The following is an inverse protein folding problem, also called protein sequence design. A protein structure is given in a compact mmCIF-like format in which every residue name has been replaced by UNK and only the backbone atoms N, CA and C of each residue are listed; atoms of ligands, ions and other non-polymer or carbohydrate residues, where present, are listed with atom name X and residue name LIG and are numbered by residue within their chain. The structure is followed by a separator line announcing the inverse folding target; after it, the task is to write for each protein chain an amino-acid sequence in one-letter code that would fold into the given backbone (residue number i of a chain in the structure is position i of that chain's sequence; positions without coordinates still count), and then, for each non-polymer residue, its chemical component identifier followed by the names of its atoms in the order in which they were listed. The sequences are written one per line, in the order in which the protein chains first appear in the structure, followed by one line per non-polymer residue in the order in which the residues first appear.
data_IF_316882752529
#
_entry.id   IF_316882752529
#
_cell.length_a   1.000
_cell.length_b   1.000
_cell.length_c   1.000
_cell.angle_alpha   90.00
_cell.angle_beta   90.00
_cell.angle_gamma   90.00
#
_symmetry.space_group_name_H-M   'P 1'
#
loop_
_entity.id
_entity.type
_entity.pdbx_description
1 polymer ?
#
# COMPACT_ATOMS: atom_id res chain seq x y z
N UNK A 1 -53.64 -3.04 -10.72
CA UNK A 1 -52.12 -4.20 -9.97
C UNK A 1 -50.79 -3.39 -10.73
N UNK A 2 -50.54 -2.71 -9.96
CA UNK A 2 -49.42 -1.59 -9.96
C UNK A 2 -48.15 -2.62 -9.44
N UNK A 3 -47.13 -2.96 -10.40
CA UNK A 3 -45.90 -3.55 -10.72
C UNK A 3 -44.81 -2.50 -10.08
N UNK A 4 -44.63 -2.26 -8.73
CA UNK A 4 -43.47 -1.54 -8.42
C UNK A 4 -42.15 -1.99 -9.01
N UNK A 5 -41.71 -1.34 -10.47
CA UNK A 5 -40.34 -1.92 -10.86
C UNK A 5 -39.29 -2.07 -9.31
N UNK A 6 -38.85 -2.48 -9.11
CA UNK A 6 -37.64 -2.69 -7.68
C UNK A 6 -36.21 -2.11 -8.84
N UNK A 7 -36.18 -0.99 -8.26
CA UNK A 7 -34.92 -0.28 -8.86
C UNK A 7 -33.47 -1.27 -8.06
N UNK A 8 -33.19 -1.95 -8.47
CA UNK A 8 -31.58 -2.64 -8.19
C UNK A 8 -30.72 -1.08 -8.07
N UNK A 9 -30.04 -1.39 -6.91
CA UNK A 9 -29.44 -0.55 -6.69
C UNK A 9 -28.21 -0.34 -7.63
N UNK A 10 -27.39 0.55 -8.39
CA UNK A 10 -26.47 0.51 -9.48
C UNK A 10 -25.25 -0.34 -9.06
N UNK A 11 -25.19 -0.68 -7.93
CA UNK A 11 -23.97 -1.36 -7.36
C UNK A 11 -24.26 -3.05 -6.75
N UNK A 12 -24.93 -3.84 -7.17
CA UNK A 12 -25.76 -4.83 -7.06
C UNK A 12 -24.43 -5.81 -7.85
N UNK A 13 -24.11 -6.84 -7.16
CA UNK A 13 -22.78 -7.50 -7.68
C UNK A 13 -22.06 -6.77 -7.65
N UNK A 14 -21.90 -5.44 -7.83
CA UNK A 14 -19.97 -5.21 -7.63
C UNK A 14 -19.52 -4.70 -6.17
N UNK A 15 -18.41 -5.17 -5.80
CA UNK A 15 -17.75 -4.92 -4.45
C UNK A 15 -17.14 -3.62 -4.34
N UNK A 16 -18.56 -2.50 -4.20
CA UNK A 16 -18.09 -1.40 -3.88
C UNK A 16 -17.38 -0.78 -2.91
N UNK A 17 -16.09 0.00 -2.97
CA UNK A 17 -15.01 0.23 -1.89
C UNK A 17 -13.84 0.20 -1.93
N UNK A 18 -13.54 -1.04 -2.99
CA UNK A 18 -12.13 -1.59 -3.20
C UNK A 18 -11.49 -0.59 -4.12
N UNK A 19 -10.64 0.99 -3.32
CA UNK A 19 -10.19 0.95 -4.29
C UNK A 19 -8.86 0.12 -5.05
N UNK A 20 -8.72 0.12 -6.56
CA UNK A 20 -8.00 -1.06 -7.46
C UNK A 20 -6.49 -0.46 -6.95
N UNK A 21 -5.60 -1.95 -7.02
CA UNK A 21 -4.04 -1.76 -7.19
C UNK A 21 -3.71 -0.59 -8.33
N UNK A 22 -2.58 -0.63 -8.24
CA UNK A 22 -2.03 0.04 -9.03
C UNK A 22 -1.27 -0.74 -10.07
N UNK A 23 -1.24 -0.44 -11.34
CA UNK A 23 -0.25 -1.25 -12.81
C UNK A 23 1.05 -0.46 -12.42
N UNK A 24 1.51 -1.34 -13.17
CA UNK A 24 3.37 -1.43 -12.99
C UNK A 24 3.53 -0.25 -14.14
N UNK A 25 2.95 -0.07 -14.82
CA UNK A 25 3.02 1.64 -15.75
C UNK A 25 2.83 2.89 -14.91
N UNK A 26 1.54 2.78 -14.17
CA UNK A 26 1.15 4.18 -13.26
C UNK A 26 2.37 3.92 -11.96
N UNK A 27 3.03 3.08 -11.37
CA UNK A 27 3.51 3.04 -10.39
C UNK A 27 5.26 3.53 -11.20
N UNK A 28 5.77 2.82 -11.77
CA UNK A 28 6.84 3.51 -12.67
C UNK A 28 6.73 5.40 -12.75
N UNK A 29 5.10 5.60 -13.85
CA UNK A 29 4.82 7.34 -13.68
C UNK A 29 4.90 7.88 -13.01
N UNK A 30 4.07 7.32 -11.67
CA UNK A 30 4.33 8.02 -10.39
C UNK A 30 5.79 8.35 -10.09
N UNK A 31 6.94 7.29 -10.05
CA UNK A 31 8.39 7.41 -9.50
C UNK A 31 8.78 8.53 -10.15
N UNK A 32 8.83 8.43 -11.76
CA UNK A 32 9.38 9.33 -12.24
C UNK A 32 9.18 10.41 -11.97
N UNK A 33 7.83 10.61 -11.80
CA UNK A 33 7.51 12.31 -11.60
C UNK A 33 7.68 12.76 -10.53
N UNK A 34 7.93 11.91 -9.33
CA UNK A 34 8.62 12.43 -8.07
C UNK A 34 10.03 12.32 -8.14
N UNK A 35 10.59 11.67 -8.71
CA UNK A 35 11.90 11.56 -9.40
C UNK A 35 12.39 12.80 -9.54
N UNK A 36 11.45 13.20 -10.82
CA UNK A 36 11.79 14.61 -11.53
C UNK A 36 11.53 16.12 -10.75
N UNK A 37 10.64 15.76 -9.61
CA UNK A 37 10.70 16.86 -8.80
C UNK A 37 11.15 17.10 -7.74
N UNK A 38 12.72 16.09 -7.63
CA UNK A 38 13.43 15.99 -6.07
C UNK A 38 12.34 15.98 -4.95
N UNK A 39 11.46 15.21 -5.27
CA UNK A 39 10.71 15.14 -4.06
C UNK A 39 10.60 13.69 -3.30
N UNK A 40 12.09 14.00 -2.60
CA UNK A 40 12.51 12.82 -1.83
C UNK A 40 11.71 12.32 -0.88
N UNK A 41 11.37 13.00 -0.06
CA UNK A 41 10.35 12.83 0.83
C UNK A 41 9.16 11.62 0.24
N UNK A 42 8.49 12.20 -0.30
CA UNK A 42 7.43 11.83 -1.30
C UNK A 42 7.85 10.49 -2.10
N UNK A 43 8.92 10.56 -2.67
CA UNK A 43 9.43 8.78 -3.03
C UNK A 43 9.65 7.84 -2.30
N UNK A 44 10.07 8.40 -1.14
CA UNK A 44 10.44 7.37 0.18
C UNK A 44 9.29 7.01 0.48
N UNK A 45 8.12 7.75 1.21
CA UNK A 45 6.93 7.50 1.28
C UNK A 45 6.10 6.43 0.68
N UNK A 46 6.30 6.71 -1.09
CA UNK A 46 5.65 6.08 -1.84
C UNK A 46 5.87 4.64 -2.18
N UNK A 47 7.35 4.54 -1.65
CA UNK A 47 7.88 3.47 -2.11
C UNK A 47 7.86 2.02 -1.15
N UNK A 48 7.92 2.72 0.21
CA UNK A 48 7.38 1.94 1.74
C UNK A 48 6.42 1.62 1.87
N UNK A 49 5.51 2.35 1.30
CA UNK A 49 3.91 2.08 1.29
C UNK A 49 3.56 0.98 -0.22
N UNK A 50 4.34 0.92 -0.70
CA UNK A 50 4.25 -0.12 -1.56
C UNK A 50 4.56 -1.77 -1.10
N UNK A 51 6.33 -1.10 -0.56
CA UNK A 51 7.02 -2.04 -0.21
C UNK A 51 6.41 -3.09 1.62
N UNK A 52 5.70 -2.18 2.17
CA UNK A 52 5.54 -2.79 3.71
C UNK A 52 4.16 -3.28 3.09
N UNK A 53 3.30 -2.71 2.42
CA UNK A 53 1.85 -3.37 2.19
C UNK A 53 1.36 -2.60 3.94
N UNK A 54 1.66 -1.64 4.30
CA UNK A 54 1.16 -1.41 5.70
C UNK A 54 -0.08 -0.89 5.26
N UNK A 55 -0.96 -0.41 6.43
CA UNK A 55 -2.17 0.86 6.46
C UNK A 55 -1.83 2.01 6.40
N UNK A 56 -2.32 2.41 6.43
CA UNK A 56 -2.35 3.97 6.43
C UNK A 56 -1.34 4.69 7.44
N UNK A 57 -2.19 4.57 8.34
CA UNK A 57 -1.96 4.24 10.04
C UNK A 57 -1.13 3.72 10.65
N UNK A 58 -0.58 2.97 9.92
CA UNK A 58 0.70 1.86 10.55
C UNK A 58 2.11 2.76 10.08
N UNK A 59 1.73 2.78 8.81
CA UNK A 59 3.01 3.38 7.43
C UNK A 59 3.21 4.61 8.75
N UNK A 60 1.80 5.48 8.75
CA UNK A 60 2.72 7.00 9.10
C UNK A 60 3.26 6.97 10.60
N UNK A 61 2.94 6.13 11.14
CA UNK A 61 3.42 6.02 12.81
C UNK A 61 4.95 5.43 12.63
N UNK A 62 5.33 4.90 11.82
CA UNK A 62 6.86 4.50 11.55
C UNK A 62 7.73 5.28 11.90
N UNK A 63 8.15 4.37 12.72
CA UNK A 63 9.99 5.65 13.55
C UNK A 63 11.40 5.07 12.61
N UNK A 64 12.30 5.70 12.77
CA UNK A 64 13.71 5.30 11.96
C UNK A 64 13.98 4.28 12.48
N UNK A 65 13.96 3.68 13.88
CA UNK A 65 14.45 2.74 14.72
C UNK A 65 13.64 1.74 14.09
N UNK A 66 12.30 1.84 13.44
CA UNK A 66 11.57 0.20 12.85
C UNK A 66 12.33 -0.08 11.75
N UNK A 67 12.72 1.00 10.71
CA UNK A 67 13.72 0.44 9.43
C UNK A 67 15.22 0.91 9.56
N UNK A 68 15.58 0.96 10.46
CA UNK A 68 16.98 0.94 10.70
C UNK A 68 17.80 0.28 11.82
N UNK A 69 19.21 -0.02 11.67
CA UNK A 69 20.42 -0.31 12.64
C UNK A 69 21.03 0.69 12.49
N UNK A 70 21.54 1.89 13.46
CA UNK A 70 22.91 2.77 12.96
C UNK A 70 22.20 3.13 12.23
N UNK A 71 23.44 3.46 11.42
CA UNK A 71 23.33 4.26 9.80
C UNK A 71 22.92 3.66 8.56
N UNK A 72 22.63 1.76 8.87
CA UNK A 72 21.71 1.31 7.65
C UNK A 72 20.18 1.08 7.86
N UNK A 73 19.99 0.94 6.39
CA UNK A 73 18.28 0.71 6.33
C UNK A 73 18.34 -1.18 6.30
N UNK A 74 17.34 -1.45 6.99
CA UNK A 74 17.39 -2.74 7.63
C UNK A 74 16.56 -3.20 5.71
N UNK A 75 17.54 -4.79 5.27
CA UNK A 75 16.37 -5.19 4.30
C UNK A 75 15.07 -5.84 4.46
N UNK A 76 14.63 -5.63 5.84
CA UNK A 76 13.44 -6.31 6.38
C UNK A 76 13.25 -5.49 7.85
N UNK A 77 11.89 -4.65 7.68
CA UNK A 77 11.51 -4.53 9.23
C UNK A 77 9.92 -5.42 9.88
N UNK A 78 9.81 -5.19 11.47
CA UNK A 78 9.24 -5.97 11.44
C UNK A 78 8.06 -4.78 12.33
N UNK A 79 6.81 -5.06 12.36
CA UNK A 79 6.02 -3.92 13.15
C UNK A 79 4.78 -4.47 13.33
N UNK A 80 3.93 -3.90 14.68
CA UNK A 80 2.67 -4.25 15.45
C UNK A 80 1.99 -3.40 14.85
N UNK A 81 0.87 -4.28 13.57
CA UNK A 81 -0.33 -3.87 12.96
C UNK A 81 -1.13 -2.92 14.14
N UNK A 82 -2.11 -1.93 13.55
CA UNK A 82 -2.84 -1.27 15.26
C UNK A 82 -4.36 -1.89 15.14
N UNK A 83 -4.62 -2.55 13.83
CA UNK A 83 -5.87 -3.06 14.19
C UNK A 83 -6.18 -4.46 14.76
N UNK A 84 -4.92 -4.96 14.53
CA UNK A 84 -5.27 -6.24 14.23
C UNK A 84 -4.08 -6.98 15.59
N UNK A 85 -3.28 -6.11 16.30
CA UNK A 85 -2.26 -6.41 17.11
C UNK A 85 -1.86 -7.45 17.17
N UNK A 86 -0.96 -7.45 15.87
CA UNK A 86 -0.04 -8.57 15.58
C UNK A 86 1.18 -8.26 14.85
N UNK A 87 2.05 -8.95 14.70
CA UNK A 87 3.59 -8.53 14.26
C UNK A 87 2.90 -8.90 12.54
N UNK A 88 3.47 -7.88 11.45
CA UNK A 88 3.91 -8.05 10.37
C UNK A 88 5.45 -7.75 10.09
N UNK A 89 5.79 -8.89 9.02
CA UNK A 89 7.21 -8.77 9.27
C UNK A 89 7.07 -7.85 7.20
N UNK A 90 7.99 -6.90 7.06
CA UNK A 90 8.25 -6.97 5.51
C UNK A 90 9.44 -6.25 4.70
N UNK A 91 9.38 -6.75 4.12
CA UNK A 91 10.33 -6.41 2.62
C UNK A 91 10.88 -4.88 2.98
N UNK A 92 12.13 -4.25 2.60
CA UNK A 92 12.69 -3.04 2.29
C UNK A 92 13.59 -3.47 0.69
N UNK A 93 12.89 -2.96 -0.58
CA UNK A 93 13.59 -3.62 -1.70
C UNK A 93 14.66 -2.78 -1.53
N UNK A 94 15.78 -2.70 -2.54
CA UNK A 94 17.01 -1.33 -2.85
C UNK A 94 16.46 -0.12 -3.01
N UNK A 95 15.55 -0.27 -4.01
CA UNK A 95 14.92 1.36 -4.61
C UNK A 95 14.38 1.95 -3.33
N UNK A 96 13.43 0.95 -2.70
CA UNK A 96 12.83 1.65 -0.96
C UNK A 96 14.05 2.30 0.14
N UNK A 97 15.02 1.34 -0.23
CA UNK A 97 16.34 1.15 0.81
C UNK A 97 17.17 2.81 0.60
N UNK A 98 17.00 3.01 -0.59
CA UNK A 98 17.80 4.16 -1.16
C UNK A 98 17.08 5.22 -0.81
N UNK A 99 16.02 5.59 -1.60
CA UNK A 99 14.77 6.10 -1.31
C UNK A 99 14.79 7.00 0.03
N UNK A 100 14.65 6.02 1.14
CA UNK A 100 14.30 6.11 2.78
C UNK A 100 15.99 6.84 3.09
N UNK A 101 16.73 6.10 2.77
CA UNK A 101 18.19 7.04 3.11
C UNK A 101 18.55 8.37 2.60
N UNK A 102 17.92 8.68 1.53
CA UNK A 102 18.38 10.05 1.31
C UNK A 102 17.26 10.84 1.55
N UNK A 103 16.24 10.25 1.94
CA UNK A 103 15.05 11.31 3.20
C UNK A 103 15.53 11.32 4.46
N UNK A 104 16.08 10.21 5.41
CA UNK A 104 16.67 10.69 6.60
C UNK A 104 18.10 11.40 6.59
N UNK A 105 18.93 11.56 5.35
CA UNK A 105 19.71 12.42 4.93
C UNK A 105 19.69 13.97 5.05
N UNK A 106 18.63 14.02 4.39
CA UNK A 106 17.95 15.54 3.75
C UNK A 106 17.18 16.09 4.61
N UNK A 107 16.39 15.12 5.54
CA UNK A 107 15.60 15.54 7.02
C UNK A 107 16.38 15.52 8.20
N UNK A 108 17.77 15.20 8.36
CA UNK A 108 18.57 14.61 9.47
C UNK A 108 17.89 14.21 10.97
N UNK A 109 17.07 13.04 10.69
CA UNK A 109 16.18 12.45 11.32
C UNK A 109 17.43 11.42 11.90
N UNK A 110 16.80 11.37 13.46
CA UNK A 110 17.38 10.25 14.33
C UNK A 110 16.41 9.14 14.77
N UNK A 111 17.08 8.37 15.38
CA UNK A 111 16.73 6.66 15.54
C UNK A 111 15.47 6.89 16.45
N UNK A 112 15.26 8.02 17.16
CA UNK A 112 13.31 7.93 18.31
C UNK A 112 12.97 9.03 17.47
N UNK A 113 12.62 9.22 16.29
CA UNK A 113 12.00 10.54 15.53
C UNK A 113 10.87 9.37 14.57
N UNK A 114 9.39 9.71 14.20
CA UNK A 114 8.92 9.57 13.47
C UNK A 114 9.86 9.48 11.50
N UNK A 115 9.80 8.24 11.51
CA UNK A 115 10.29 8.47 9.71
C UNK A 115 9.59 9.70 8.60
N UNK A 116 8.45 9.83 8.77
CA UNK A 116 8.07 10.88 8.11
C UNK A 116 7.40 11.90 9.13
N UNK A 117 7.91 12.56 10.09
CA UNK A 117 7.57 14.02 10.97
C UNK A 117 6.55 14.75 10.29
N UNK A 118 5.33 15.16 11.04
CA UNK A 118 4.93 16.76 10.31
C UNK A 118 5.24 17.71 10.01
N UNK A 119 5.53 18.75 8.96
CA UNK A 119 5.44 20.21 9.38
C UNK A 119 4.73 21.13 10.27
N UNK A 120 3.41 20.42 10.89
CA UNK A 120 2.73 21.47 11.88
C UNK A 120 3.31 20.64 13.16
N UNK A 121 3.39 22.12 13.67
CA UNK A 121 4.34 21.57 15.25
C UNK A 121 3.24 20.89 16.24
N UNK A 122 2.26 21.15 16.21
CA UNK A 122 1.17 20.27 16.92
C UNK A 122 1.15 19.09 16.84
N UNK A 123 1.75 17.93 15.72
CA UNK A 123 1.33 17.14 15.00
C UNK A 123 2.92 16.54 15.17
N UNK A 124 3.10 15.20 15.74
CA UNK A 124 4.47 14.73 15.88
C UNK A 124 4.64 14.33 14.68
N UNK A 125 3.74 13.62 13.65
CA UNK A 125 3.73 12.93 12.45
C UNK A 125 3.49 13.31 11.20
N UNK A 126 3.09 12.94 10.10
CA UNK A 126 2.38 12.59 8.79
C UNK A 126 1.07 12.11 9.28
N UNK A 127 -0.08 12.84 9.65
CA UNK A 127 -1.54 12.86 9.21
C UNK A 127 -1.96 11.85 8.81
N UNK A 128 -2.67 10.75 8.59
CA UNK A 128 -3.20 9.98 8.01
C UNK A 128 -3.99 10.81 6.54
N UNK A 129 -4.84 11.65 6.99
CA UNK A 129 -5.56 12.64 6.25
C UNK A 129 -4.47 13.10 5.06
N UNK A 130 -3.40 13.67 5.85
CA UNK A 130 -2.38 14.56 4.81
C UNK A 130 -1.68 13.25 3.96
N UNK A 131 -1.62 11.65 4.04
CA UNK A 131 -1.35 11.30 3.68
C UNK A 131 -2.19 10.54 2.51
N UNK A 132 -3.21 10.26 3.10
CA UNK A 132 -4.67 10.05 1.44
C UNK A 132 -4.34 11.76 0.60
N UNK A 133 -4.35 12.69 1.17
CA UNK A 133 -3.89 14.17 -0.03
C UNK A 133 -2.52 13.71 -0.73
N UNK A 134 -2.01 13.10 -0.18
CA UNK A 134 -0.13 13.05 -1.20
C UNK A 134 -0.62 11.92 -2.13
N UNK A 135 -1.56 10.77 -1.63
CA UNK A 135 -1.49 9.93 -2.98
C UNK A 135 -2.82 10.21 -3.76
N UNK A 136 -4.06 11.21 -3.24
CA UNK A 136 -4.62 11.35 -4.68
C UNK A 136 -3.47 12.59 -5.26
N UNK A 137 -3.25 13.04 -4.61
CA UNK A 137 -2.08 14.10 -5.74
C UNK A 137 -1.19 13.39 -6.62
N UNK A 138 -0.45 12.11 -6.07
CA UNK A 138 0.23 11.21 -7.19
C UNK A 138 -0.46 10.72 -8.07
N UNK A 139 -1.47 10.01 -7.73
CA UNK A 139 -2.59 9.46 -8.85
C UNK A 139 -2.71 10.17 -9.84
N UNK A 140 -3.22 11.88 -9.45
CA UNK A 140 -3.85 12.54 -10.34
C UNK A 140 -2.90 12.97 -11.68
N UNK A 141 -1.28 13.07 -10.75
CA UNK A 141 -0.14 13.52 -11.80
C UNK A 141 0.19 12.44 -12.57
N UNK A 142 -0.48 10.88 -11.98
CA UNK A 142 0.00 9.67 -13.35
C UNK A 142 -1.58 9.83 -14.37
N UNK A 143 -2.46 11.08 -14.27
CA UNK A 143 -3.23 10.74 -15.05
C UNK A 143 -4.49 9.44 -14.54
N UNK A 144 -4.44 9.03 -13.30
CA UNK A 144 -5.03 8.38 -13.11
C UNK A 144 -6.66 9.32 -12.11
N UNK A 145 -7.96 8.43 -12.11
CA UNK A 145 -8.76 9.09 -11.40
C UNK A 145 -8.73 8.91 -10.04
N UNK A 146 -8.44 9.82 -9.26
CA UNK A 146 -8.19 10.40 -7.75
C UNK A 146 -9.39 9.81 -6.98
N UNK A 147 -10.78 9.80 -8.08
CA UNK A 147 -11.77 9.50 -6.67
C UNK A 147 -11.72 7.91 -6.71
N UNK A 148 -10.91 7.10 -7.56
CA UNK A 148 -11.09 5.71 -7.51
C UNK A 148 -9.65 4.95 -6.80
N UNK A 149 -8.99 5.59 -6.86
CA UNK A 149 -7.43 5.44 -6.35
C UNK A 149 -7.42 6.13 -5.00
N UNK A 150 -6.52 5.86 -3.74
CA UNK A 150 -6.34 6.06 -3.01
C UNK A 150 -4.98 5.17 -1.79
N UNK A 151 -5.13 5.49 -0.44
CA UNK A 151 -4.37 4.77 0.41
C UNK A 151 -3.94 3.34 0.58
N UNK A 152 -5.35 2.60 0.70
CA UNK A 152 -5.45 1.55 0.11
C UNK A 152 -5.12 0.67 -1.21
N UNK A 153 -4.78 1.07 -2.02
CA UNK A 153 -4.37 0.98 -3.38
C UNK A 153 -2.86 0.40 -3.06
N UNK A 154 -2.37 1.33 -2.40
CA UNK A 154 -0.73 1.20 -2.84
C UNK A 154 -0.55 -0.32 -1.85
N UNK A 155 -1.11 -0.24 -0.59
CA UNK A 155 -1.51 -1.36 0.00
C UNK A 155 -1.66 -2.51 -0.54
N UNK A 156 -2.14 -2.70 -1.64
CA UNK A 156 -2.97 -3.94 -2.55
C UNK A 156 -1.72 -3.80 -3.92
N UNK A 157 -1.30 -3.17 -4.46
CA UNK A 157 -1.10 -2.94 -5.36
C UNK A 157 0.44 -4.24 -5.20
N UNK A 158 1.73 -4.78 -4.45
CA UNK A 158 2.16 -5.51 -4.07
C UNK A 158 1.58 -6.73 -3.86
N UNK A 159 0.52 -6.95 -2.67
CA UNK A 159 -0.28 -8.31 -2.75
C UNK A 159 -0.76 -8.39 -3.63
N UNK A 160 -1.47 -7.94 -4.66
CA UNK A 160 -1.91 -8.12 -5.99
C UNK A 160 -1.35 -8.57 -6.76
N UNK A 161 0.04 -8.27 -7.27
CA UNK A 161 0.95 -8.49 -7.94
C UNK A 161 1.57 -10.21 -7.67
N UNK A 162 1.80 -9.95 -6.36
CA UNK A 162 2.26 -11.40 -5.67
C UNK A 162 1.48 -12.49 -6.24
N UNK A 163 0.05 -12.65 -5.71
CA UNK A 163 -0.86 -13.11 -5.92
C UNK A 163 -1.10 -13.75 -7.17
N UNK A 164 -1.01 -12.77 -7.94
CA UNK A 164 -1.27 -12.86 -9.66
C UNK A 164 0.11 -14.13 -9.87
N UNK A 165 1.20 -13.24 -9.70
CA UNK A 165 2.44 -14.10 -10.05
C UNK A 165 2.48 -16.20 -9.49
N UNK A 166 1.85 -15.68 -8.67
CA UNK A 166 2.01 -17.33 -7.56
C UNK A 166 0.86 -17.86 -6.89
N UNK A 167 -0.22 -17.71 -7.07
CA UNK A 167 -1.41 -18.11 -6.87
C UNK A 167 -1.60 -18.37 -5.48
N UNK A 168 -0.79 -18.04 -4.71
CA UNK A 168 -0.30 -18.32 -3.13
C UNK A 168 -0.87 -17.41 -2.05
N UNK A 169 -2.28 -17.65 -1.67
CA UNK A 169 -3.23 -16.73 -0.48
C UNK A 169 -2.55 -16.67 0.46
N UNK A 170 -2.19 -18.10 0.94
CA UNK A 170 -1.51 -17.87 2.63
C UNK A 170 -0.56 -16.96 2.34
N UNK A 171 0.62 -16.98 1.89
CA UNK A 171 1.83 -15.96 1.72
C UNK A 171 1.04 -14.74 1.84
N UNK A 172 0.01 -14.21 0.69
CA UNK A 172 -0.73 -12.44 0.80
C UNK A 172 -0.98 -12.46 2.25
N UNK A 173 -1.88 -13.54 2.35
CA UNK A 173 -2.64 -13.01 4.08
C UNK A 173 -1.52 -13.17 5.12
N UNK A 174 -0.24 -13.50 4.71
CA UNK A 174 0.97 -13.40 6.12
C UNK A 174 1.39 -11.96 5.86
N UNK A 175 1.39 -11.62 4.71
CA UNK A 175 2.28 -10.69 4.04
C UNK A 175 1.72 -9.24 4.86
N UNK A 176 -0.15 -9.20 4.48
CA UNK A 176 -0.38 -8.05 4.91
C UNK A 176 -1.06 -8.18 6.29
N UNK A 177 -0.46 -9.49 7.23
CA UNK A 177 -1.21 -9.54 8.50
C UNK A 177 -2.58 -9.37 8.79
N UNK A 178 -3.60 -10.40 7.71
CA UNK A 178 -4.69 -11.00 7.97
C UNK A 178 -5.28 -11.72 8.88
N UNK A 179 -5.86 -11.93 10.04
CA UNK A 179 -6.19 -12.71 10.76
C UNK A 179 -7.18 -13.58 10.03
N UNK A 180 -8.24 -13.63 9.31
CA UNK A 180 -9.04 -14.57 8.13
C UNK A 180 -8.58 -14.45 6.81
N UNK A 181 -8.84 -16.02 6.56
CA UNK A 181 -8.18 -15.84 5.08
C UNK A 181 -9.35 -15.41 3.94
N UNK A 182 -10.46 -15.37 4.46
CA UNK A 182 -11.75 -14.52 3.88
C UNK A 182 -11.83 -13.02 3.33
N UNK A 183 -10.49 -12.51 4.90
CA UNK A 183 -10.16 -11.13 4.36
C UNK A 183 -8.99 -11.02 3.37
N UNK A 184 -8.38 -11.58 3.36
CA UNK A 184 -7.52 -11.81 1.86
C UNK A 184 -8.24 -12.27 0.26
N UNK A 185 -9.18 -13.38 0.65
CA UNK A 185 -10.08 -13.67 -0.78
C UNK A 185 -10.47 -11.76 -1.07
N UNK A 186 -11.47 -11.54 -0.43
CA UNK A 186 -12.44 -10.71 -0.39
C UNK A 186 -11.30 -9.08 -0.76
N UNK A 187 -10.40 -9.21 0.18
CA UNK A 187 -9.08 -7.93 -0.61
C UNK A 187 -8.64 -8.11 -2.02
N UNK A 188 -8.55 -9.02 -2.23
CA UNK A 188 -7.65 -9.54 -3.64
C UNK A 188 -8.67 -9.39 -4.59
N UNK A 189 -10.26 -9.34 -4.46
CA UNK A 189 -11.18 -9.31 -5.32
C UNK A 189 -11.01 -10.97 -6.20
N UNK A 190 -10.82 -12.03 -5.18
CA UNK A 190 -10.74 -13.04 -5.89
C UNK A 190 -12.24 -13.87 -6.52
N UNK A 191 -11.80 -14.06 -7.88
CA UNK A 191 -13.71 -14.51 -8.20
C UNK A 191 -13.80 -16.17 -8.87
N UNK A 192 -14.31 -17.01 -9.19
CA UNK A 192 -14.82 -17.91 -9.20
C UNK A 192 -14.08 -17.69 -11.31
N UNK A 193 -13.73 -16.66 -11.56
CA UNK A 193 -13.22 -16.73 -13.14
C UNK A 193 -11.28 -16.95 -12.69
N UNK A 194 -10.35 -16.85 -11.42
CA UNK A 194 -9.47 -16.96 -11.23
C UNK A 194 -9.43 -18.28 -11.01
N UNK A 195 -10.24 -18.95 -10.26
CA UNK A 195 -9.97 -20.50 -10.53
C UNK A 195 -10.42 -21.25 -11.67
N UNK A 196 -11.03 -20.80 -12.13
CA UNK A 196 -11.14 -21.61 -13.82
C UNK A 196 -10.07 -21.57 -14.76
N UNK A 197 -9.12 -19.83 -14.75
CA UNK A 197 -7.76 -19.77 -15.17
C UNK A 197 -6.77 -21.03 -14.65
N UNK A 198 -7.11 -21.08 -13.45
CA UNK A 198 -5.78 -21.86 -12.67
C UNK A 198 -6.29 -23.55 -13.17
N UNK A 199 -7.61 -23.77 -13.37
CA UNK A 199 -7.65 -25.03 -13.61
C UNK A 199 -7.42 -25.57 -15.07
N UNK A 200 -7.54 -24.30 -16.07
CA UNK A 200 -7.98 -24.33 -17.47
C UNK A 200 -6.29 -24.95 -17.60
N UNK A 201 -5.03 -23.71 -16.82
CA UNK A 201 -3.70 -23.85 -16.76
C UNK A 201 -3.11 -25.48 -16.68
N UNK A 202 -3.89 -26.44 -16.00
CA UNK A 202 -3.57 -27.61 -16.26
C UNK A 202 -3.77 -28.83 -17.05
N UNK A 203 -3.63 -29.18 -17.60
CA UNK A 203 -3.59 -30.44 -18.39
C UNK A 203 -3.30 -31.93 -17.27
N UNK A 204 -3.92 -33.06 -17.79
CA UNK A 204 -3.61 -34.28 -17.38
C UNK A 204 -3.41 -35.07 -18.13
#
# INVERSE_FOLDING_TARGET
MDTAQKREAWNKGKMIGQKPPLKPKDIWAIRIHLQNKHAVRDLAIFNLAIDSKLRGCDLVNLRVSDVTHGNQILPRAIVIQRKTQRPVQFELTEPTRLAVSAWLEKAHLRSDQYLFPSRLADSPHLSTRQYARIVHMWVSTAGLDSSIYGTHSLRRTKATLIYKKTKNLRAVQILLGHTKLESTVRYLGIEVDDALEISEQIEI
#
